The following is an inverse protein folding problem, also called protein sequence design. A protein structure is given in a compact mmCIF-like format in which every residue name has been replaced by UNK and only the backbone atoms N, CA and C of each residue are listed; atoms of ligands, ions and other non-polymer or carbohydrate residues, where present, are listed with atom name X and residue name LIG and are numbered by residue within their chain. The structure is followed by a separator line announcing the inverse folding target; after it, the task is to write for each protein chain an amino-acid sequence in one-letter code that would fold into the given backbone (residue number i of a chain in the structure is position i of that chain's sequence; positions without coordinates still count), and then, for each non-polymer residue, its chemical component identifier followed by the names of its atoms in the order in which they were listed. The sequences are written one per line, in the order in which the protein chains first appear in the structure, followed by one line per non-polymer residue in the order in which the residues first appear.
data_IF_298270406171
#
_entry.id   IF_298270406171
#
_cell.length_a   1.000
_cell.length_b   1.000
_cell.length_c   1.000
_cell.angle_alpha   90.00
_cell.angle_beta   90.00
_cell.angle_gamma   90.00
#
_symmetry.space_group_name_H-M   'P 1'
#
loop_
_entity.id
_entity.type
_entity.pdbx_description
1 polymer ?
#
# COMPACT_ATOMS: atom_id res chain seq x y z
N UNK A 1 -12.47 1.49 6.61
CA UNK A 1 -12.22 0.37 5.56
C UNK A 1 -13.79 0.34 4.74
N UNK A 2 -13.98 -0.49 3.38
CA UNK A 2 -14.83 -0.25 2.77
C UNK A 2 -15.08 0.84 2.25
N UNK A 3 -14.52 1.76 1.95
CA UNK A 3 -14.90 3.20 1.49
C UNK A 3 -14.02 3.69 0.16
N UNK A 4 -13.88 4.41 -0.69
CA UNK A 4 -13.27 4.75 -2.22
C UNK A 4 -11.79 4.92 -1.75
N UNK A 5 -11.17 5.12 -2.47
CA UNK A 5 -9.25 4.88 -2.30
C UNK A 5 -9.09 6.73 -1.92
N UNK A 6 -9.60 7.42 -2.68
CA UNK A 6 -9.56 8.42 -2.02
C UNK A 6 -9.77 9.16 -0.58
N UNK A 7 -11.39 8.57 -0.12
CA UNK A 7 -11.48 8.94 1.28
C UNK A 7 -10.87 7.84 2.04
N UNK A 8 -10.13 7.06 1.85
CA UNK A 8 -9.05 6.03 2.52
C UNK A 8 -8.17 6.88 2.84
N UNK A 9 -7.60 7.58 1.63
CA UNK A 9 -6.38 8.14 1.95
C UNK A 9 -6.44 9.67 2.78
N UNK A 10 -7.44 10.32 2.59
CA UNK A 10 -7.72 11.58 3.81
C UNK A 10 -8.04 10.94 5.23
N UNK A 11 -8.62 10.13 5.03
CA UNK A 11 -9.28 9.90 7.24
C UNK A 11 -7.85 9.44 7.24
N UNK A 12 -6.98 8.36 6.46
CA UNK A 12 -5.76 7.90 7.16
C UNK A 12 -4.55 9.59 7.74
N UNK A 13 -4.42 10.03 6.67
CA UNK A 13 -3.91 11.21 7.30
C UNK A 13 -4.01 11.91 8.32
N UNK A 14 -5.44 12.20 8.31
CA UNK A 14 -6.82 12.52 9.95
C UNK A 14 -6.08 11.47 11.22
N UNK A 15 -6.00 10.31 10.63
CA UNK A 15 -6.09 9.14 11.73
C UNK A 15 -4.18 9.28 12.05
N UNK A 16 -3.22 9.62 11.28
CA UNK A 16 -1.93 9.43 11.58
C UNK A 16 -1.69 10.60 12.58
N UNK A 17 -2.62 12.06 12.14
CA UNK A 17 -2.23 13.11 13.09
C UNK A 17 -2.46 12.72 14.62
N UNK A 18 -3.58 12.05 14.90
CA UNK A 18 -4.12 12.15 16.19
C UNK A 18 -4.07 10.85 16.75
N UNK A 19 -3.94 9.41 16.29
CA UNK A 19 -3.25 8.29 16.62
C UNK A 19 -2.49 7.52 16.64
N UNK A 20 -1.67 7.34 17.96
CA UNK A 20 -0.16 6.89 17.74
C UNK A 20 -0.34 5.18 17.68
N UNK A 21 -1.61 4.28 18.06
CA UNK A 21 -1.65 3.22 18.72
C UNK A 21 -1.94 2.29 16.67
N UNK A 22 -1.79 0.84 16.66
CA UNK A 22 -1.56 -0.12 15.48
C UNK A 22 -3.49 0.82 14.48
N UNK A 23 -3.00 1.02 13.30
CA UNK A 23 -4.02 1.25 12.54
C UNK A 23 -3.66 0.32 11.14
N UNK A 24 -4.49 0.29 10.02
CA UNK A 24 -4.37 -0.41 9.35
C UNK A 24 -5.82 0.20 7.80
N UNK A 25 -5.64 -0.04 6.46
CA UNK A 25 -6.60 0.11 5.14
C UNK A 25 -6.83 -0.96 5.13
N UNK A 26 -8.39 -0.84 4.37
CA UNK A 26 -8.63 -2.13 3.29
C UNK A 26 -9.84 -1.45 2.46
N UNK A 27 -9.74 -0.46 1.49
CA UNK A 27 -11.18 -0.12 0.96
C UNK A 27 -11.15 -0.34 -0.22
N UNK A 28 -12.15 -0.24 -0.91
CA UNK A 28 -12.95 -0.23 -2.25
C UNK A 28 -12.22 -0.25 -2.91
N UNK A 29 -11.72 -0.91 -4.58
CA UNK A 29 -11.48 -0.40 -5.75
C UNK A 29 -12.51 0.51 -6.36
N UNK A 30 -13.91 0.62 -6.33
CA UNK A 30 -14.89 1.44 -6.49
C UNK A 30 -14.39 2.75 -7.04
N UNK A 31 -14.50 3.39 -7.76
CA UNK A 31 -14.81 4.84 -7.84
C UNK A 31 -15.71 5.49 -7.80
N UNK A 32 -15.56 6.11 -6.76
CA UNK A 32 -17.02 7.01 -6.02
C UNK A 32 -17.74 5.89 -4.94
N UNK A 33 -19.24 6.72 -4.89
CA UNK A 33 -19.87 5.75 -3.92
C UNK A 33 -20.31 4.19 -4.59
N UNK A 34 -20.74 3.00 -3.82
CA UNK A 34 -21.13 2.14 -4.20
C UNK A 34 -22.64 2.60 -5.06
N UNK A 35 -23.57 1.99 -6.03
CA UNK A 35 -24.95 1.98 -6.74
C UNK A 35 -25.76 1.69 -4.95
N UNK A 36 -26.91 2.64 -4.81
CA UNK A 36 -28.28 1.39 -4.05
C UNK A 36 -27.92 0.70 -3.64
N UNK A 37 -27.53 -1.07 -4.95
CA UNK A 37 -27.47 -2.25 -4.78
C UNK A 37 -26.41 -2.51 -4.29
N UNK A 38 -25.19 -2.09 -4.11
CA UNK A 38 -23.84 -2.49 -3.75
C UNK A 38 -23.18 -2.67 -4.93
N UNK A 39 -23.63 -2.23 -5.79
CA UNK A 39 -22.55 -2.55 -7.43
C UNK A 39 -21.50 -1.71 -7.76
N UNK A 40 -20.25 -2.62 -7.74
CA UNK A 40 -18.96 -1.34 -8.41
C UNK A 40 -19.25 -1.50 -9.98
N UNK A 41 -19.04 -0.41 -10.88
CA UNK A 41 -18.87 -0.56 -12.49
C UNK A 41 -17.44 0.06 -12.87
N UNK A 42 -17.30 1.03 -12.26
CA UNK A 42 -15.89 1.29 -12.42
C UNK A 42 -15.06 1.33 -11.50
N UNK A 43 -13.56 0.86 -11.94
CA UNK A 43 -12.17 0.34 -10.75
C UNK A 43 -11.44 1.33 -11.45
N UNK A 44 -10.67 1.57 -9.73
CA UNK A 44 -9.33 2.73 -10.01
C UNK A 44 -8.03 1.43 -10.22
N UNK A 45 -7.41 2.05 -10.86
CA UNK A 45 -6.01 1.24 -11.33
C UNK A 45 -5.64 0.14 -10.25
N UNK A 46 -4.68 -0.50 -10.80
CA UNK A 46 -4.13 -1.50 -10.10
C UNK A 46 -3.02 -0.25 -9.41
N UNK A 47 -2.53 0.87 -10.09
CA UNK A 47 -1.41 1.32 -10.23
C UNK A 47 -1.90 2.31 -8.63
N UNK A 48 -3.03 3.14 -9.02
CA UNK A 48 -3.48 4.19 -7.61
C UNK A 48 -3.84 2.68 -6.46
N UNK A 49 -3.87 2.11 -6.47
CA UNK A 49 -4.45 0.89 -5.15
C UNK A 49 -3.07 0.84 -4.56
N UNK A 50 -1.62 0.30 -5.25
CA UNK A 50 -0.68 0.19 -5.18
C UNK A 50 0.18 1.15 -4.29
N UNK A 51 0.22 2.19 -4.78
CA UNK A 51 0.89 3.76 -4.78
C UNK A 51 0.28 4.25 -3.20
N UNK A 52 -1.44 4.13 -2.48
CA UNK A 52 -2.36 4.10 -1.96
C UNK A 52 -1.66 2.92 -0.79
N UNK A 53 -1.62 1.98 -0.80
CA UNK A 53 -1.20 0.94 0.29
C UNK A 53 0.64 1.19 0.19
N UNK A 54 1.45 1.57 -0.43
CA UNK A 54 2.65 1.96 -0.12
C UNK A 54 2.91 2.91 0.79
N UNK A 55 1.79 4.18 0.49
CA UNK A 55 1.58 5.30 1.04
C UNK A 55 1.55 5.28 2.52
N UNK A 56 0.91 3.90 3.28
CA UNK A 56 -0.24 3.72 4.32
C UNK A 56 1.21 2.82 5.17
N UNK A 57 1.44 2.16 4.33
CA UNK A 57 3.05 1.62 4.62
C UNK A 57 3.72 2.68 5.24
N UNK A 58 4.52 3.80 4.37
CA UNK A 58 5.18 4.54 4.63
C UNK A 58 4.76 5.48 5.73
N UNK A 59 3.43 5.72 6.34
CA UNK A 59 3.06 6.19 7.27
C UNK A 59 2.99 5.65 9.00
N UNK A 60 3.25 3.98 8.63
CA UNK A 60 3.14 3.47 10.02
C UNK A 60 1.90 2.02 9.74
N UNK A 61 1.25 2.33 9.04
CA UNK A 61 0.24 1.18 8.80
C UNK A 61 0.42 0.04 9.11
N UNK A 62 0.19 -1.29 10.13
CA UNK A 62 -0.07 -2.45 10.56
C UNK A 62 -0.57 -3.15 9.53
N UNK A 63 -1.62 -2.88 8.87
CA UNK A 63 -2.01 -3.56 8.12
C UNK A 63 -2.44 -3.17 6.90
N UNK A 64 -2.33 -3.55 5.95
CA UNK A 64 -3.08 -2.97 4.62
C UNK A 64 -3.51 -4.11 3.70
N UNK A 65 -4.76 -3.73 2.48
CA UNK A 65 -5.85 -4.84 2.43
C UNK A 65 -6.83 -4.34 1.11
N UNK A 66 -7.58 -5.28 1.05
CA UNK A 66 -8.25 -4.96 -0.01
C UNK A 66 -9.98 -4.88 0.48
N UNK A 67 -11.01 -4.50 -0.19
CA UNK A 67 -12.27 -4.77 0.23
C UNK A 67 -13.19 -4.77 -1.05
N UNK A 68 -14.28 -4.73 -1.12
CA UNK A 68 -15.61 -4.79 -1.71
C UNK A 68 -14.85 -4.35 -3.64
N UNK A 69 -15.00 -5.14 -4.49
CA UNK A 69 -14.38 -5.00 -5.46
C UNK A 69 -12.88 -5.48 -6.13
N UNK A 70 -12.33 -6.19 -4.77
CA UNK A 70 -11.14 -6.59 -5.36
C UNK A 70 -11.26 -7.83 -5.72
N UNK A 71 -9.85 -8.52 -6.10
CA UNK A 71 -9.99 -9.95 -6.49
C UNK A 71 -8.53 -10.02 -6.02
N UNK A 72 -8.28 -11.40 -5.87
CA UNK A 72 -7.04 -12.03 -5.01
C UNK A 72 -5.75 -11.57 -5.67
N UNK A 73 -5.88 -10.87 -6.84
CA UNK A 73 -4.53 -9.93 -7.91
C UNK A 73 -4.66 -8.80 -6.72
N UNK A 74 -5.09 -8.08 -6.17
CA UNK A 74 -5.30 -6.88 -5.55
C UNK A 74 -3.72 -7.55 -4.01
N UNK A 75 -4.49 -8.66 -3.38
CA UNK A 75 -3.69 -9.13 -2.86
C UNK A 75 -2.08 -9.66 -2.72
N UNK A 76 -2.18 -10.18 -4.25
CA UNK A 76 -0.77 -10.43 -4.69
C UNK A 76 0.06 -9.29 -4.97
N UNK A 77 -0.39 -8.28 -5.55
CA UNK A 77 0.14 -7.19 -5.93
C UNK A 77 0.78 -6.52 -4.41
N UNK A 78 -0.15 -6.13 -3.36
CA UNK A 78 0.11 -6.25 -1.81
C UNK A 78 1.51 -6.94 -1.50
N UNK A 79 1.04 -8.25 -1.74
CA UNK A 79 2.72 -8.93 -1.45
C UNK A 79 3.53 -8.74 -1.58
N UNK A 80 3.82 -8.12 -2.90
CA UNK A 80 5.34 -7.64 -4.01
C UNK A 80 5.70 -6.44 -3.46
N UNK A 81 5.01 -5.46 -2.98
CA UNK A 81 5.38 -4.22 -1.92
C UNK A 81 5.99 -4.64 -0.70
N UNK A 82 5.49 -5.79 0.30
CA UNK A 82 6.37 -6.08 0.93
C UNK A 82 7.50 -6.71 1.27
N UNK A 83 7.76 -7.30 -0.16
CA UNK A 83 8.67 -7.63 -0.44
C UNK A 83 9.91 -7.19 -0.64
N UNK A 84 9.17 -5.66 -2.17
CA UNK A 84 10.53 -4.68 -2.47
C UNK A 84 10.71 -4.02 -0.63
N UNK A 85 9.98 -3.41 -0.17
CA UNK A 85 9.97 -3.16 1.15
C UNK A 85 11.46 -3.58 2.19
N UNK A 86 11.09 -5.16 2.08
CA UNK A 86 12.49 -5.97 2.41
C UNK A 86 13.20 -5.67 1.73
N UNK A 87 13.56 -5.52 1.00
CA UNK A 87 14.69 -5.49 -0.44
C UNK A 87 15.22 -4.05 0.15
N UNK A 88 14.93 -3.36 0.22
CA UNK A 88 15.11 -1.95 0.57
C UNK A 88 16.13 -1.61 1.78
N UNK A 89 15.31 -2.86 2.56
CA UNK A 89 16.54 -2.35 4.21
C UNK A 89 17.28 -3.33 4.36
N UNK A 90 17.47 -3.98 3.06
CA UNK A 90 18.77 -4.83 3.09
C UNK A 90 20.04 -3.91 2.59
N UNK A 91 20.87 -3.33 3.43
CA UNK A 91 22.02 -2.67 2.95
C UNK A 91 22.59 -3.20 1.53
N UNK A 92 23.36 -2.26 0.95
CA UNK A 92 23.80 -2.65 -0.17
C UNK A 92 25.44 -3.29 -0.20
N UNK A 93 25.64 -4.51 -0.49
CA UNK A 93 26.67 -5.29 -0.60
C UNK A 93 27.73 -4.23 -0.89
N UNK A 94 28.75 -4.16 0.65
CA UNK A 94 30.00 -3.40 0.77
C UNK A 94 30.56 -3.44 -1.23
N UNK A 95 30.71 -2.29 -1.67
CA UNK A 95 31.31 -1.92 -3.04
C UNK A 95 32.80 -2.60 -3.01
N UNK A 96 32.72 -3.56 -4.05
CA UNK A 96 34.30 -4.54 -4.58
C UNK A 96 34.98 -3.78 -3.54
N UNK A 97 35.95 -4.16 -2.80
CA UNK A 97 37.35 -3.97 -2.12
C UNK A 97 38.18 -3.90 -3.59
N UNK A 98 38.46 -2.77 -3.98
CA UNK A 98 39.80 -2.51 -5.06
C UNK A 98 40.47 -3.49 -5.03
N UNK A 99 40.76 -4.56 -5.32
CA UNK A 99 42.21 -5.12 -5.13
C UNK A 99 43.35 -4.29 -5.82
N UNK A 100 44.08 -3.86 -4.29
CA UNK A 100 44.64 -2.71 -4.42
C UNK A 100 46.03 -3.55 -4.83
N UNK A 101 46.33 -3.83 -6.26
CA UNK A 101 47.89 -4.82 -6.77
C UNK A 101 48.80 -4.36 -5.51
N UNK A 102 49.43 -5.00 -4.63
CA UNK A 102 50.54 -4.24 -4.08
C UNK A 102 52.03 -4.83 -4.77
N UNK A 103 52.95 -3.73 -5.00
CA UNK A 103 54.25 -3.94 -5.79
C UNK A 103 54.86 -5.63 -5.56
#
# INVERSE_FOLDING_TARGET
NCNPLQRTEKAMILLTKNWTGKWGIYPNLGIGEPSPNGRITKYESMEKFTALMEKAIDLGASVVGACCGSTPEQISEISKIKIKLNLTSIPDPPSPKKVVDTP
#
